data_IF_248714560221
#
_entry.id   IF_248714560221
#
_cell.length_a   1.000
_cell.length_b   1.000
_cell.length_c   1.000
_cell.angle_alpha   90.00
_cell.angle_beta   90.00
_cell.angle_gamma   90.00
#
_symmetry.space_group_name_H-M   'P 1'
#
loop_
_entity.id
_entity.type
_entity.pdbx_description
1 polymer ?
#
# COMPACT_ATOMS: atom_id res chain seq x y z
N UNK A 1 16.64 -22.69 -0.32
CA UNK A 1 17.84 -21.50 0.99
C UNK A 1 16.86 -20.48 0.98
N UNK A 2 17.17 -20.40 2.52
CA UNK A 2 16.13 -19.14 2.86
C UNK A 2 16.87 -17.61 2.37
N UNK A 3 16.49 -16.74 0.92
CA UNK A 3 17.25 -15.94 0.68
C UNK A 3 16.46 -14.80 1.40
N UNK A 4 15.32 -14.65 2.24
CA UNK A 4 14.81 -13.67 2.75
C UNK A 4 15.77 -13.67 4.12
N UNK A 5 16.14 -15.01 5.03
CA UNK A 5 17.18 -14.78 6.07
C UNK A 5 18.66 -14.02 5.60
N UNK A 6 18.88 -14.74 4.38
CA UNK A 6 20.29 -14.19 3.97
C UNK A 6 20.37 -12.86 3.76
N UNK A 7 19.19 -11.95 3.01
CA UNK A 7 18.81 -10.83 2.65
C UNK A 7 19.05 -9.82 4.21
N UNK A 8 18.49 -10.21 5.16
CA UNK A 8 18.13 -9.06 6.39
C UNK A 8 19.96 -9.58 7.09
N UNK A 9 20.32 -10.86 7.13
CA UNK A 9 22.21 -10.59 7.47
C UNK A 9 22.92 -9.58 6.79
N UNK A 10 22.34 -9.72 5.62
CA UNK A 10 23.73 -8.96 4.77
C UNK A 10 23.10 -7.39 5.07
N UNK A 11 21.65 -6.62 4.94
CA UNK A 11 21.40 -5.52 5.54
C UNK A 11 21.94 -5.23 6.94
N UNK A 12 21.93 -6.36 7.96
CA UNK A 12 22.50 -5.95 8.79
C UNK A 12 23.81 -5.93 9.07
N UNK A 13 24.57 -6.50 8.64
CA UNK A 13 26.02 -6.61 8.28
C UNK A 13 26.59 -5.14 7.44
N UNK A 14 25.61 -4.78 6.72
CA UNK A 14 26.18 -3.94 6.01
C UNK A 14 25.87 -2.01 6.80
N UNK A 15 25.02 -2.10 8.04
CA UNK A 15 24.64 -1.51 8.75
C UNK A 15 25.54 -1.36 10.17
N UNK A 16 26.15 -2.45 10.50
CA UNK A 16 26.78 -2.69 11.16
C UNK A 16 28.68 -2.02 10.99
N UNK A 17 28.78 -2.16 9.67
CA UNK A 17 29.60 -1.19 8.96
C UNK A 17 29.60 0.11 8.60
N UNK A 18 28.46 0.39 9.05
CA UNK A 18 28.22 1.54 8.63
C UNK A 18 27.89 2.44 7.15
N UNK A 19 27.63 1.17 6.55
CA UNK A 19 27.78 1.68 5.27
C UNK A 19 25.84 1.92 4.63
N UNK A 20 25.84 3.14 3.87
CA UNK A 20 24.30 3.51 3.58
C UNK A 20 23.69 2.26 2.62
N UNK A 21 22.79 1.32 3.18
CA UNK A 21 22.06 0.79 2.06
C UNK A 21 21.00 1.03 1.32
N UNK A 22 21.06 0.62 -0.61
CA UNK A 22 20.16 0.94 -1.14
C UNK A 22 18.70 1.21 -0.73
N UNK A 23 18.00 2.62 -0.95
CA UNK A 23 16.60 2.47 -0.32
C UNK A 23 15.50 1.52 -1.15
N UNK A 24 16.30 1.30 -2.26
CA UNK A 24 15.43 0.38 -3.51
C UNK A 24 15.64 -1.42 -2.68
N UNK A 25 16.68 -1.40 -2.73
CA UNK A 25 16.98 -2.85 -2.25
C UNK A 25 16.25 -2.97 -0.66
N UNK A 26 16.26 -1.97 0.72
CA UNK A 26 15.43 -2.24 1.74
C UNK A 26 13.79 -2.44 1.17
N UNK A 27 13.50 -1.89 0.21
CA UNK A 27 11.88 -1.36 -0.21
C UNK A 27 11.59 -3.06 -0.78
N UNK A 28 12.38 -3.72 -1.72
CA UNK A 28 12.21 -5.38 -2.00
C UNK A 28 12.35 -6.44 -1.02
N UNK A 29 13.33 -5.95 0.20
CA UNK A 29 13.18 -6.52 1.10
C UNK A 29 12.00 -6.93 1.81
N UNK A 30 11.84 -5.62 2.62
CA UNK A 30 10.41 -5.14 2.63
C UNK A 30 9.18 -5.88 2.05
N UNK A 31 9.13 -5.72 1.13
CA UNK A 31 8.09 -6.28 -0.24
C UNK A 31 8.04 -7.92 -0.07
N UNK A 32 9.52 -8.31 -0.13
CA UNK A 32 9.20 -9.86 -0.41
C UNK A 32 8.91 -10.71 1.09
N UNK A 33 9.03 -9.89 2.25
CA UNK A 33 8.60 -10.15 3.42
C UNK A 33 7.44 -10.22 3.55
N UNK A 34 6.54 -8.92 3.15
CA UNK A 34 5.09 -8.84 3.09
C UNK A 34 4.38 -10.45 2.34
N UNK A 35 4.87 -10.31 1.00
CA UNK A 35 4.32 -11.14 0.10
C UNK A 35 4.31 -13.04 1.46
N UNK A 36 5.46 -12.95 2.00
CA UNK A 36 5.44 -14.27 2.96
C UNK A 36 4.63 -13.85 3.74
N UNK A 37 3.90 -12.70 4.39
CA UNK A 37 3.34 -12.75 5.44
C UNK A 37 4.15 -12.59 6.92
N UNK A 38 5.44 -11.81 6.53
CA UNK A 38 6.34 -12.10 7.70
C UNK A 38 6.21 -10.55 8.19
N UNK A 39 5.31 -10.43 9.16
CA UNK A 39 5.31 -9.01 9.96
C UNK A 39 6.44 -8.82 11.05
N UNK A 40 6.80 -9.72 11.62
CA UNK A 40 7.95 -9.90 12.74
C UNK A 40 9.03 -9.08 11.74
N UNK A 41 9.70 -9.96 10.65
CA UNK A 41 10.83 -9.26 9.81
C UNK A 41 10.78 -8.01 9.55
N UNK A 42 9.49 -7.61 9.36
CA UNK A 42 9.39 -6.17 8.57
C UNK A 42 9.29 -5.52 9.47
N UNK A 43 9.27 -5.52 10.98
CA UNK A 43 9.63 -4.53 12.25
C UNK A 43 11.04 -4.68 12.33
N UNK A 44 11.39 -5.79 12.12
CA UNK A 44 12.76 -6.00 12.36
C UNK A 44 13.83 -4.95 11.30
N UNK A 45 13.37 -5.08 10.18
CA UNK A 45 13.85 -3.88 9.27
C UNK A 45 13.81 -2.36 9.82
N UNK A 46 12.08 -2.63 9.88
CA UNK A 46 11.95 -1.09 10.17
C UNK A 46 12.98 -0.33 11.21
N UNK A 47 13.22 -1.49 12.64
CA UNK A 47 14.00 -0.57 13.99
C UNK A 47 15.36 -0.54 12.78
N UNK A 48 15.96 -1.55 12.15
CA UNK A 48 17.46 -1.55 11.52
C UNK A 48 17.69 -0.40 10.49
N UNK A 49 16.50 0.75 9.98
CA UNK A 49 16.95 1.75 9.39
C UNK A 49 15.98 2.97 10.24
N UNK A 50 15.75 2.62 11.28
CA UNK A 50 15.24 3.83 12.37
C UNK A 50 16.11 4.82 12.15
N UNK A 51 15.92 6.17 11.90
CA UNK A 51 16.68 7.29 11.50
C UNK A 51 17.39 7.37 10.47
N UNK A 52 17.77 6.63 9.27
CA UNK A 52 18.01 6.62 8.07
C UNK A 52 17.05 6.38 7.06
N UNK A 53 15.65 7.14 7.44
CA UNK A 53 14.86 7.01 6.36
C UNK A 53 14.70 7.77 5.18
N UNK A 54 15.38 8.98 5.80
CA UNK A 54 15.65 10.42 4.73
C UNK A 54 16.43 9.94 4.13
N UNK A 55 17.05 9.58 4.61
CA UNK A 55 19.03 9.15 3.74
C UNK A 55 18.73 8.22 2.63
N UNK A 56 17.94 7.41 2.94
CA UNK A 56 18.04 6.37 1.96
C UNK A 56 16.53 6.32 1.33
N UNK A 57 15.92 7.47 1.15
CA UNK A 57 14.27 8.08 0.66
C UNK A 57 13.54 6.94 0.69
N UNK A 58 13.51 6.43 1.83
CA UNK A 58 12.63 5.34 2.73
C UNK A 58 11.21 6.31 3.16
N UNK A 59 9.97 6.27 2.23
CA UNK A 59 9.22 6.93 2.92
C UNK A 59 8.40 5.81 4.27
N UNK A 60 7.57 5.93 5.33
CA UNK A 60 6.77 5.90 6.20
C UNK A 60 5.63 4.84 5.90
N UNK A 61 5.17 5.17 4.59
CA UNK A 61 4.24 4.10 3.78
C UNK A 61 4.73 2.83 3.21
N UNK A 62 6.03 2.51 3.02
CA UNK A 62 6.53 1.37 3.08
C UNK A 62 6.42 0.49 3.52
N UNK A 63 6.71 0.83 4.79
CA UNK A 63 6.47 -0.23 5.99
C UNK A 63 4.83 -0.19 6.02
N UNK A 64 3.95 1.01 6.23
CA UNK A 64 2.38 0.43 6.57
C UNK A 64 2.02 -0.08 5.50
N UNK A 65 1.87 -0.12 4.57
CA UNK A 65 1.20 -0.63 3.46
C UNK A 65 1.92 -2.35 3.20
N UNK A 66 3.21 -2.24 3.95
CA UNK A 66 3.55 -4.18 3.69
C UNK A 66 3.74 -4.56 4.92
N UNK A 67 3.61 -4.17 6.36
CA UNK A 67 3.03 -4.47 6.94
C UNK A 67 1.44 -4.81 6.83
N UNK A 68 0.35 -4.45 6.48
CA UNK A 68 -0.87 -4.68 6.24
C UNK A 68 -0.78 -5.49 5.22
N UNK A 69 -0.33 -5.18 4.36
CA UNK A 69 0.01 -7.06 3.20
C UNK A 69 0.46 -8.16 3.93
N UNK A 70 0.94 -8.05 4.93
CA UNK A 70 1.60 -9.38 5.68
C UNK A 70 0.36 -9.49 6.44
N UNK A 71 0.34 -8.83 7.44
CA UNK A 71 -1.03 -9.33 7.89
C UNK A 71 -2.63 -10.06 7.08
N UNK A 72 -2.46 -9.16 6.13
CA UNK A 72 -3.55 -9.60 4.99
C UNK A 72 -3.43 -11.72 4.37
N UNK A 73 -2.27 -11.18 3.92
CA UNK A 73 -1.30 -12.96 4.18
C UNK A 73 -1.32 -13.91 4.51
N UNK A 74 -1.69 -13.46 6.00
CA UNK A 74 -1.61 -14.08 7.30
C UNK A 74 -2.82 -14.47 7.69
N UNK A 75 -4.09 -14.24 6.83
CA UNK A 75 -5.37 -14.58 7.30
C UNK A 75 -6.12 -12.95 8.51
N UNK A 76 -5.12 -12.59 8.66
CA UNK A 76 -5.28 -10.92 10.21
C UNK A 76 -5.91 -10.14 9.46
N UNK A 77 -6.82 -10.28 8.48
CA UNK A 77 -7.07 -9.00 7.65
C UNK A 77 -8.19 -8.40 8.29
N UNK A 78 -9.12 -8.21 9.18
CA UNK A 78 -9.59 -7.40 10.57
C UNK A 78 -8.41 -6.69 10.89
N UNK A 79 -7.27 -7.57 11.29
CA UNK A 79 -6.40 -6.15 12.24
C UNK A 79 -5.71 -5.18 10.94
N UNK A 80 -5.37 -5.38 10.07
CA UNK A 80 -4.80 -5.02 8.63
C UNK A 80 -6.05 -3.57 8.36
N UNK A 81 -7.63 -3.79 8.24
CA UNK A 81 -8.30 -2.95 8.66
C UNK A 81 -8.20 -2.20 9.25
N UNK A 82 -8.40 -3.09 10.83
CA UNK A 82 -8.88 -1.72 11.79
C UNK A 82 -7.51 -0.34 12.17
N UNK A 83 -6.30 -1.26 12.21
CA UNK A 83 -4.89 -0.29 11.97
C UNK A 83 -5.04 0.64 10.65
N UNK A 84 -5.69 0.84 9.78
CA UNK A 84 -5.50 1.94 8.53
C UNK A 84 -6.66 2.76 8.56
N UNK A 85 -7.70 2.41 9.50
CA UNK A 85 -9.14 2.92 9.75
C UNK A 85 -8.21 3.77 10.94
N UNK A 86 -7.98 3.56 12.15
CA UNK A 86 -7.62 3.67 13.18
C UNK A 86 -6.19 5.18 12.70
N UNK A 87 -5.45 4.89 12.06
CA UNK A 87 -4.24 5.75 11.51
C UNK A 87 -5.11 6.80 10.45
N UNK A 88 -5.80 6.61 9.71
CA UNK A 88 -6.73 7.52 8.96
C UNK A 88 -7.49 8.79 10.04
N UNK A 89 -8.32 8.38 11.07
CA UNK A 89 -9.21 8.42 11.43
C UNK A 89 -8.75 9.50 13.14
N UNK A 90 -7.47 8.89 13.68
CA UNK A 90 -6.79 9.43 14.80
C UNK A 90 -6.87 10.69 14.64
N UNK A 91 -7.15 11.69 15.71
CA UNK A 91 -6.89 12.86 16.20
C UNK A 91 -5.15 13.10 15.71
N UNK A 92 -4.70 12.14 16.47
CA UNK A 92 -2.87 12.36 15.71
C UNK A 92 -2.16 11.50 14.82
N UNK A 93 -2.74 11.90 13.14
CA UNK A 93 -2.42 11.11 12.17
C UNK A 93 -0.51 11.16 12.34
N UNK A 94 -0.13 9.48 12.56
CA UNK A 94 0.96 9.33 12.25
C UNK A 94 2.16 9.86 10.90
N UNK A 95 0.89 10.10 9.88
CA UNK A 95 0.99 10.69 8.60
C UNK A 95 0.11 11.68 7.86
N UNK A 96 0.29 12.84 7.57
CA UNK A 96 -0.46 14.16 6.67
C UNK A 96 -1.33 12.95 5.76
N UNK A 97 -2.39 13.24 5.83
CA UNK A 97 -3.37 12.46 4.76
C UNK A 97 -3.03 12.67 3.32
N UNK A 98 -2.25 13.72 3.38
CA UNK A 98 -1.78 14.01 1.66
C UNK A 98 -1.04 13.29 1.29
N UNK A 99 0.04 12.36 1.80
CA UNK A 99 0.93 11.41 1.99
C UNK A 99 0.37 10.07 2.14
N UNK A 100 -0.47 9.84 2.81
CA UNK A 100 -1.14 8.30 3.09
C UNK A 100 -1.80 7.96 1.66
N UNK A 101 -0.70 6.95 1.05
CA UNK A 101 -1.32 6.48 -0.08
C UNK A 101 -1.24 4.69 0.23
N UNK A 102 -2.29 4.24 -0.29
CA UNK A 102 -3.21 2.77 -0.21
C UNK A 102 -2.53 1.97 -1.41
N UNK A 103 -2.65 2.80 -2.79
CA UNK A 103 -2.49 2.30 -3.74
C UNK A 103 -1.62 0.66 -3.90
N UNK A 104 -0.51 1.05 -3.33
CA UNK A 104 0.65 -0.54 -3.44
C UNK A 104 -0.35 -1.76 -2.83
N UNK A 105 -0.85 -1.77 -1.67
CA UNK A 105 -1.78 -2.73 -1.10
C UNK A 105 -2.92 -3.13 -1.87
N UNK A 106 -3.91 -2.42 -2.04
CA UNK A 106 -4.71 -2.14 -2.98
C UNK A 106 -4.30 -3.07 -4.10
N UNK A 107 -3.19 -2.54 -4.94
CA UNK A 107 -2.87 -3.10 -5.90
C UNK A 107 -2.18 -4.37 -6.21
N UNK A 108 -1.66 -4.63 -5.07
CA UNK A 108 -0.94 -6.16 -4.46
C UNK A 108 -2.35 -7.47 -3.94
N UNK A 109 -3.37 -6.85 -2.93
CA UNK A 109 -4.44 -7.45 -2.93
C UNK A 109 -5.19 -8.13 -4.51
N UNK A 110 -5.75 -7.01 -5.34
CA UNK A 110 -6.23 -7.48 -6.22
C UNK A 110 -4.77 -8.69 -7.51
N UNK A 111 -4.25 -8.11 -7.71
CA UNK A 111 -3.15 -9.16 -8.04
C UNK A 111 -2.98 -10.89 -7.77
N UNK A 112 -3.26 -10.38 -5.94
CA UNK A 112 -2.99 -11.89 -5.66
C UNK A 112 -4.46 -12.68 -5.53
N UNK A 113 -5.65 -12.05 -5.96
CA UNK A 113 -6.68 -12.29 -5.94
C UNK A 113 -7.61 -12.71 -4.52
N UNK A 114 -6.54 -11.66 -3.73
CA UNK A 114 -7.24 -12.21 -2.45
C UNK A 114 -8.68 -11.07 -2.15
N UNK A 115 -9.72 -11.80 -2.26
CA UNK A 115 -10.95 -11.43 -2.75
C UNK A 115 -11.40 -11.12 -1.20
N UNK A 116 -11.81 -11.77 0.07
CA UNK A 116 -12.15 -12.14 1.05
C UNK A 116 -11.66 -10.57 1.41
N UNK A 117 -10.22 -10.16 1.27
CA UNK A 117 -9.91 -9.04 1.23
C UNK A 117 -10.21 -7.43 0.71
N UNK A 118 -10.33 -7.91 -0.57
CA UNK A 118 -10.68 -6.78 -1.67
C UNK A 118 -12.23 -6.35 -1.23
N UNK A 119 -12.88 -7.37 -0.57
CA UNK A 119 -14.36 -7.33 -0.40
C UNK A 119 -14.08 -5.81 0.63
N UNK A 120 -13.56 -6.21 2.01
CA UNK A 120 -13.43 -5.72 3.34
C UNK A 120 -12.69 -4.89 3.07
N UNK A 121 -11.98 -4.16 2.39
CA UNK A 121 -11.10 -3.17 1.97
C UNK A 121 -12.16 -2.19 1.17
N UNK A 122 -12.61 -2.87 0.43
CA UNK A 122 -13.88 -1.79 -0.52
C UNK A 122 -14.70 -1.26 0.79
N UNK A 123 -15.12 -1.72 1.30
CA UNK A 123 -16.22 -1.69 2.64
C UNK A 123 -15.38 -0.37 3.54
N UNK A 124 -14.32 -0.84 3.91
CA UNK A 124 -13.06 0.05 4.65
C UNK A 124 -13.19 1.85 3.94
N UNK A 125 -13.38 1.20 2.69
CA UNK A 125 -12.77 2.61 1.93
C UNK A 125 -14.49 3.51 1.67
N UNK A 126 -15.33 2.69 1.45
CA UNK A 126 -16.40 3.43 1.23
C UNK A 126 -16.68 3.76 2.76
N UNK A 127 -16.83 3.22 3.84
CA UNK A 127 -17.07 3.74 5.25
C UNK A 127 -16.02 5.13 5.13
N UNK A 128 -15.04 5.11 4.86
CA UNK A 128 -13.65 6.11 5.44
C UNK A 128 -14.49 7.89 4.54
N UNK A 129 -15.16 7.23 3.21
CA UNK A 129 -15.43 8.44 2.31
C UNK A 129 -17.08 8.76 2.86
N UNK A 130 -17.86 7.63 3.21
CA UNK A 130 -18.92 8.25 3.40
C UNK A 130 -19.42 8.75 5.14
N UNK A 131 -18.60 8.23 6.16
CA UNK A 131 -18.79 8.75 7.42
C UNK A 131 -17.43 9.70 7.85
N UNK A 132 -16.56 9.56 7.55
CA UNK A 132 -14.97 11.04 7.79
C UNK A 132 -15.23 11.84 6.61
N UNK A 133 -15.46 11.87 5.60
CA UNK A 133 -15.53 12.45 4.37
C UNK A 133 -13.84 12.15 3.87
N UNK A 134 -13.03 11.07 4.23
CA UNK A 134 -11.74 10.80 3.50
C UNK A 134 -11.89 9.89 2.55
N UNK A 135 -11.66 10.60 1.34
CA UNK A 135 -12.00 10.22 0.09
C UNK A 135 -10.96 9.45 -0.33
N UNK A 136 -9.38 9.79 0.03
CA UNK A 136 -8.37 9.41 -0.85
C UNK A 136 -7.81 7.55 -1.10
N UNK A 137 -8.51 7.27 0.06
CA UNK A 137 -9.02 5.32 0.10
C UNK A 137 -9.65 5.02 -1.08
N UNK A 138 -10.78 5.68 -0.92
CA UNK A 138 -12.06 5.18 -1.97
C UNK A 138 -11.34 5.57 -3.44
N UNK A 139 -10.93 6.38 -3.81
CA UNK A 139 -10.23 6.83 -5.17
C UNK A 139 -9.26 5.75 -5.09
N UNK A 140 -8.43 5.84 -4.65
CA UNK A 140 -7.41 5.18 -4.98
C UNK A 140 -7.53 3.55 -5.13
N UNK A 141 -8.34 3.22 -4.03
CA UNK A 141 -8.99 1.40 -4.25
C UNK A 141 -9.56 1.83 -6.21
N UNK A 142 -10.60 2.50 -6.34
CA UNK A 142 -11.08 2.91 -7.61
C UNK A 142 -9.81 2.82 -8.79
N UNK A 143 -9.09 3.48 -8.49
CA UNK A 143 -7.96 3.39 -9.32
C UNK A 143 -7.33 2.35 -9.66
N UNK A 144 -6.96 1.55 -8.49
CA UNK A 144 -6.39 0.05 -8.70
C UNK A 144 -7.44 -0.86 -9.65
N UNK A 145 -8.46 -1.02 -9.56
CA UNK A 145 -9.51 -1.77 -9.91
C UNK A 145 -9.66 -1.30 -11.95
N UNK A 146 -9.58 0.32 -12.01
CA UNK A 146 -9.48 0.58 -13.17
C UNK A 146 -7.66 0.31 -13.75
N UNK A 147 -6.76 0.10 -13.39
CA UNK A 147 -5.36 -0.36 -13.57
C UNK A 147 -5.26 -1.83 -13.47
N UNK A 148 -5.97 -2.84 -12.54
CA UNK A 148 -6.44 -4.54 -13.30
C UNK A 148 -7.19 -4.14 -13.97
N UNK A 149 -7.99 -3.72 -14.64
CA UNK A 149 -9.23 -3.89 -15.79
C UNK A 149 -10.66 -4.53 -15.11
N UNK A 150 -10.50 -4.21 -13.86
CA UNK A 150 -11.80 -4.73 -13.24
C UNK A 150 -12.74 -4.02 -13.05
N UNK A 151 -13.04 -3.61 -14.66
CA UNK A 151 -14.16 -2.20 -14.98
C UNK A 151 -15.33 -2.21 -14.53
N UNK A 152 -15.88 -3.25 -14.44
CA UNK A 152 -17.47 -3.53 -14.05
C UNK A 152 -17.50 -3.37 -12.20
N UNK A 153 -16.59 -3.48 -11.31
CA UNK A 153 -16.73 -3.16 -10.54
C UNK A 153 -15.87 -1.80 -9.98
N UNK A 154 -15.01 -1.23 -10.84
CA UNK A 154 -14.72 0.10 -10.68
C UNK A 154 -15.88 0.56 -10.78
N UNK A 155 -16.99 0.51 -11.93
CA UNK A 155 -18.13 1.17 -12.41
C UNK A 155 -19.15 1.07 -11.21
N UNK A 156 -19.48 0.43 -10.52
CA UNK A 156 -20.04 -0.29 -9.78
C UNK A 156 -19.50 0.67 -8.11
N UNK A 157 -18.26 0.61 -7.77
CA UNK A 157 -18.09 1.65 -6.75
C UNK A 157 -17.77 2.99 -7.12
N UNK A 158 -17.97 3.60 -8.32
CA UNK A 158 -18.03 5.01 -8.85
C UNK A 158 -19.55 5.26 -8.66
N UNK A 159 -20.48 4.42 -8.94
CA UNK A 159 -22.05 4.83 -8.83
C UNK A 159 -22.28 4.88 -7.45
N UNK A 160 -21.48 3.75 -6.69
CA UNK A 160 -22.09 3.78 -4.89
C UNK A 160 -20.98 5.23 -4.41
N UNK A 161 -20.26 5.69 -4.79
CA UNK A 161 -19.56 6.69 -4.35
C UNK A 161 -18.97 7.71 -5.03
N UNK A 162 -19.76 9.00 -5.66
CA UNK A 162 -19.56 9.93 -6.39
C UNK A 162 -18.65 10.87 -6.20
N UNK A 163 -18.48 11.20 -5.24
CA UNK A 163 -16.99 11.87 -4.70
C UNK A 163 -15.94 11.16 -5.13
N UNK A 164 -15.71 10.54 -5.56
CA UNK A 164 -14.30 9.96 -6.13
C UNK A 164 -14.37 10.96 -7.41
N UNK A 165 -15.46 11.19 -8.45
CA UNK A 165 -15.52 12.05 -9.42
C UNK A 165 -14.70 13.45 -9.07
N UNK A 166 -15.04 13.66 -7.96
CA UNK A 166 -14.86 15.45 -7.12
C UNK A 166 -13.18 14.93 -7.24
N UNK A 167 -12.72 14.25 -6.81
CA UNK A 167 -11.08 14.41 -6.54
C UNK A 167 -10.10 14.47 -7.99
N UNK A 168 -10.33 15.17 -8.45
CA UNK A 168 -9.87 16.25 -10.04
C UNK A 168 -8.58 15.76 -9.97
N UNK A 169 -7.43 16.51 -8.83
CA UNK A 169 -6.31 16.27 -8.71
C UNK A 169 -5.20 14.42 -8.95
N UNK A 170 -6.35 13.81 -7.84
CA UNK A 170 -5.74 12.51 -8.01
C UNK A 170 -5.87 11.96 -9.12
N UNK A 171 -7.16 11.85 -9.93
CA UNK A 171 -7.45 11.55 -10.88
C UNK A 171 -6.55 12.40 -12.48
N UNK A 172 -6.41 13.21 -12.20
CA UNK A 172 -5.41 14.02 -13.46
C UNK A 172 -3.98 13.76 -13.45
N UNK A 173 -3.22 13.08 -12.39
CA UNK A 173 -2.04 12.73 -11.61
C UNK A 173 -1.90 11.55 -12.19
N UNK A 174 -3.05 10.58 -11.85
CA UNK A 174 -3.67 9.07 -12.38
C UNK A 174 -3.52 9.11 -14.32
N UNK A 175 -4.10 10.02 -14.37
CA UNK A 175 -4.38 9.67 -15.92
C UNK A 175 -2.92 10.58 -16.89
N UNK A 176 -2.04 11.73 -16.17
CA UNK A 176 -1.04 11.61 -16.68
C UNK A 176 0.02 10.61 -16.67
N UNK A 177 0.27 9.86 -15.80
CA UNK A 177 1.23 8.72 -15.36
C UNK A 177 0.63 7.62 -16.22
N UNK A 178 -0.52 7.60 -16.89
CA UNK A 178 -1.22 6.39 -17.83
C UNK A 178 -1.03 6.99 -19.31
N UNK A 179 -1.39 7.98 -19.15
CA UNK A 179 -0.69 7.94 -20.73
C UNK A 179 0.19 7.67 -21.68
N UNK A 180 1.21 7.37 -20.95
CA UNK A 180 2.53 7.33 -21.66
C UNK A 180 2.17 5.82 -21.46
N UNK A 181 1.42 5.08 -21.26
CA UNK A 181 1.86 3.69 -21.36
C UNK A 181 0.62 3.32 -22.84
N UNK A 182 1.48 3.00 -23.61
CA UNK A 182 0.79 2.07 -24.88
C UNK A 182 -0.12 1.81 -25.08
N UNK A 183 -1.42 1.76 -25.09
CA UNK A 183 -2.77 0.89 -24.82
C UNK A 183 -2.10 -0.48 -25.32
N UNK A 184 -2.29 -1.34 -24.42
CA UNK A 184 -2.89 -2.78 -25.41
C UNK A 184 -4.25 -2.80 -26.25
N UNK A 185 -4.09 -1.92 -27.53
CA UNK A 185 -5.82 -1.91 -28.15
C UNK A 185 -5.74 -3.92 -28.30
N UNK A 186 -6.08 -4.48 -27.52
CA UNK A 186 -7.04 -5.94 -28.47
C UNK A 186 -7.36 -5.82 -29.75
N UNK A 187 -6.66 -6.35 -30.74
CA UNK A 187 -7.29 -6.63 -31.91
C UNK A 187 -8.14 -7.38 -32.15
#
# INVERSE_FOLDING_TARGET
RDYLKEALTTLKTALDQQQTPSGIAVTRLIQALAMKGDVENIEVVQKMVNGLEDSIGLSKMVFINNTALAQIKNNNIDVAIENIENMLTSENPVIELQYFGLAYLFRKVIEEQLEPAVEKISIMAERLANQFAIYKPVTDFFLQLVDAGKVDDARALLQRCGAIAEQTSILLVFFLRNAGKQGKAST
#
